data_IF_379304797094
#
_entry.id   IF_379304797094
#
_cell.length_a   1.000
_cell.length_b   1.000
_cell.length_c   1.000
_cell.angle_alpha   90.00
_cell.angle_beta   90.00
_cell.angle_gamma   90.00
#
_symmetry.space_group_name_H-M   'P 1'
#
loop_
_entity.id
_entity.type
_entity.pdbx_description
1 polymer ?
#
# COMPACT_ATOMS: atom_id res chain seq x y z
N UNK A 1 -19.10 -19.00 -28.52
CA UNK A 1 -20.06 -18.65 -27.82
C UNK A 1 -19.46 -18.63 -26.21
N UNK A 2 -19.03 -20.19 -25.68
CA UNK A 2 -18.62 -20.55 -24.36
C UNK A 2 -17.53 -19.96 -24.03
N UNK A 3 -16.42 -18.47 -24.81
CA UNK A 3 -15.68 -18.03 -24.51
C UNK A 3 -15.86 -16.42 -23.95
N UNK A 4 -17.53 -16.07 -24.65
CA UNK A 4 -17.69 -14.49 -24.59
C UNK A 4 -18.60 -14.92 -23.01
N UNK A 5 -18.71 -15.79 -22.34
CA UNK A 5 -19.63 -16.24 -21.01
C UNK A 5 -18.87 -16.34 -20.23
N UNK A 6 -17.18 -16.89 -20.36
CA UNK A 6 -16.63 -16.67 -19.31
C UNK A 6 -15.78 -15.13 -19.22
N UNK A 7 -15.49 -14.84 -20.19
CA UNK A 7 -14.76 -13.13 -20.24
C UNK A 7 -16.08 -11.90 -19.21
N UNK A 8 -17.58 -12.56 -19.50
CA UNK A 8 -18.11 -11.77 -19.11
C UNK A 8 -18.26 -11.91 -17.35
N UNK A 9 -18.48 -13.20 -16.91
CA UNK A 9 -18.68 -13.72 -15.81
C UNK A 9 -17.39 -12.96 -14.82
N UNK A 10 -15.89 -13.11 -15.74
CA UNK A 10 -14.74 -12.74 -14.80
C UNK A 10 -14.73 -11.14 -14.87
N UNK A 11 -15.10 -10.47 -16.11
CA UNK A 11 -15.43 -9.10 -15.85
C UNK A 11 -16.36 -8.41 -14.37
N UNK A 12 -18.06 -9.43 -14.29
CA UNK A 12 -18.63 -9.20 -13.23
C UNK A 12 -18.26 -9.50 -12.30
N UNK A 13 -16.74 -9.93 -12.03
CA UNK A 13 -16.08 -10.73 -10.35
C UNK A 13 -15.57 -8.90 -10.06
N UNK A 14 -15.07 -8.07 -11.31
CA UNK A 14 -15.32 -6.51 -10.56
C UNK A 14 -15.39 -5.52 -9.77
N UNK A 15 -16.98 -6.32 -10.11
CA UNK A 15 -18.16 -5.78 -9.06
C UNK A 15 -18.28 -6.27 -7.55
N UNK A 16 -18.72 -5.39 -7.04
CA UNK A 16 -19.04 -6.06 -4.86
C UNK A 16 -19.51 -7.38 -5.65
N UNK A 17 -19.85 -8.02 -4.37
CA UNK A 17 -21.08 -9.47 -4.18
C UNK A 17 -21.77 -8.96 -4.20
N UNK A 18 -22.16 -8.23 -3.31
CA UNK A 18 -24.01 -8.11 -2.79
C UNK A 18 -24.63 -7.08 -4.02
N UNK A 19 -23.45 -6.57 -4.65
CA UNK A 19 -24.05 -5.63 -5.77
C UNK A 19 -24.25 -6.89 -7.16
N UNK A 20 -23.41 -7.81 -7.05
CA UNK A 20 -24.15 -8.81 -8.18
C UNK A 20 -24.62 -9.94 -7.64
N UNK A 21 -25.25 -10.11 -6.91
CA UNK A 21 -26.21 -11.18 -6.19
C UNK A 21 -27.49 -10.31 -6.46
N UNK A 22 -27.16 -9.13 -6.41
CA UNK A 22 -28.92 -8.01 -6.58
C UNK A 22 -28.87 -7.81 -8.13
N UNK A 23 -27.61 -7.23 -8.96
CA UNK A 23 -27.73 -6.70 -10.26
C UNK A 23 -26.96 -7.57 -11.69
N UNK A 24 -26.38 -8.24 -11.32
CA UNK A 24 -25.58 -9.05 -11.68
C UNK A 24 -26.11 -9.97 -13.06
N UNK A 25 -26.98 -9.91 -12.60
CA UNK A 25 -28.13 -11.37 -13.84
C UNK A 25 -28.49 -10.53 -14.93
N UNK A 26 -29.26 -8.95 -14.68
CA UNK A 26 -29.79 -8.17 -15.47
C UNK A 26 -28.76 -7.68 -15.96
N UNK A 27 -27.59 -6.58 -15.66
CA UNK A 27 -26.09 -6.31 -16.31
C UNK A 27 -25.50 -7.34 -17.05
N UNK A 28 -25.84 -8.31 -16.81
CA UNK A 28 -25.47 -9.83 -18.01
C UNK A 28 -26.66 -9.70 -19.18
N UNK A 29 -27.55 -9.56 -18.40
CA UNK A 29 -28.40 -9.95 -19.84
C UNK A 29 -28.29 -8.50 -21.00
N UNK A 30 -28.30 -7.24 -20.19
CA UNK A 30 -28.30 -6.19 -21.05
C UNK A 30 -26.55 -6.20 -21.74
N UNK A 31 -25.51 -7.15 -21.26
CA UNK A 31 -24.44 -7.15 -22.09
C UNK A 31 -24.52 -8.15 -23.11
N UNK A 32 -25.26 -9.11 -22.96
CA UNK A 32 -26.14 -9.95 -24.40
C UNK A 32 -26.66 -9.72 -24.94
N UNK A 33 -27.38 -8.55 -24.97
CA UNK A 33 -28.15 -7.39 -25.52
C UNK A 33 -27.70 -6.68 -26.04
N UNK A 34 -26.40 -5.98 -25.54
CA UNK A 34 -26.05 -4.86 -26.06
C UNK A 34 -25.07 -5.88 -27.49
N UNK A 35 -24.28 -6.79 -27.34
CA UNK A 35 -23.22 -7.49 -27.90
C UNK A 35 -23.91 -8.49 -29.00
N UNK A 36 -25.54 -8.88 -29.06
CA UNK A 36 -25.76 -9.72 -30.32
C UNK A 36 -25.10 -10.65 -30.88
N UNK A 37 -24.29 -11.32 -30.13
CA UNK A 37 -23.69 -12.35 -29.91
C UNK A 37 -21.87 -12.23 -30.58
N UNK A 38 -21.96 -10.80 -30.77
CA UNK A 38 -20.40 -10.19 -30.71
C UNK A 38 -19.53 -10.18 -30.09
N UNK A 39 -17.95 -10.44 -29.71
CA UNK A 39 -17.40 -10.62 -29.27
C UNK A 39 -16.91 -9.03 -28.39
N UNK A 40 -16.74 -8.72 -27.37
CA UNK A 40 -16.48 -7.48 -26.21
C UNK A 40 -15.39 -7.02 -26.96
N UNK A 41 -15.37 -6.00 -27.38
CA UNK A 41 -14.35 -4.67 -27.28
C UNK A 41 -14.08 -4.30 -26.45
N UNK A 42 -12.45 -3.94 -26.49
CA UNK A 42 -11.53 -3.09 -25.12
C UNK A 42 -12.57 -2.28 -24.94
N UNK A 43 -12.52 -1.37 -26.14
CA UNK A 43 -13.87 -0.06 -25.74
C UNK A 43 -15.02 -0.13 -25.21
N UNK A 44 -15.45 -1.44 -25.39
CA UNK A 44 -16.92 -1.86 -24.43
C UNK A 44 -16.36 -2.16 -22.65
N UNK A 45 -15.22 -3.38 -22.57
CA UNK A 45 -14.56 -3.39 -21.49
C UNK A 45 -14.53 -2.93 -20.83
N UNK A 46 -13.80 -1.94 -20.97
CA UNK A 46 -12.74 -0.53 -19.78
C UNK A 46 -13.89 -0.22 -18.92
N UNK A 47 -15.00 0.91 -19.95
CA UNK A 47 -15.67 1.57 -19.32
C UNK A 47 -16.50 0.72 -17.95
N UNK A 48 -17.04 -0.42 -18.41
CA UNK A 48 -17.71 -1.85 -17.30
C UNK A 48 -16.53 -1.64 -16.65
N UNK A 49 -15.96 -2.21 -16.40
CA UNK A 49 -14.30 -2.08 -15.42
C UNK A 49 -14.34 -1.31 -14.75
N UNK A 50 -14.16 0.30 -15.33
CA UNK A 50 -14.38 1.23 -14.42
C UNK A 50 -15.36 1.50 -13.56
N UNK A 51 -16.81 1.20 -13.95
CA UNK A 51 -18.10 1.21 -13.53
C UNK A 51 -18.14 0.40 -11.94
N UNK A 52 -17.38 -1.20 -12.76
CA UNK A 52 -17.09 -1.96 -11.46
C UNK A 52 -16.43 -1.76 -10.03
N UNK A 53 -15.07 -1.10 -11.10
CA UNK A 53 -14.05 -0.34 -10.21
C UNK A 53 -14.26 0.99 -8.87
N UNK A 54 -15.77 1.84 -9.61
CA UNK A 54 -16.36 2.53 -8.75
C UNK A 54 -17.23 2.33 -7.86
N UNK A 55 -17.96 1.34 -8.16
CA UNK A 55 -18.73 0.47 -7.51
C UNK A 55 -18.31 0.03 -6.06
N UNK A 56 -17.12 -0.64 -6.63
CA UNK A 56 -16.09 -1.32 -5.15
C UNK A 56 -16.04 0.02 -4.26
N UNK A 57 -15.21 0.73 -4.92
CA UNK A 57 -14.64 2.23 -4.18
C UNK A 57 -15.87 2.85 -3.77
N UNK A 58 -17.21 2.90 -4.22
CA UNK A 58 -18.28 3.25 -2.92
C UNK A 58 -18.51 2.19 -2.29
N UNK A 59 -18.59 1.05 -2.48
CA UNK A 59 -18.75 0.14 -1.12
C UNK A 59 -17.63 0.17 -0.05
N UNK A 60 -16.17 0.10 -0.73
CA UNK A 60 -15.11 0.73 0.50
C UNK A 60 -15.38 1.77 1.39
N UNK A 61 -15.68 2.43 0.66
CA UNK A 61 -16.00 3.94 1.17
C UNK A 61 -17.37 3.65 2.04
N UNK A 62 -18.38 2.91 1.56
CA UNK A 62 -19.45 2.84 2.71
C UNK A 62 -18.93 1.84 3.82
N UNK A 63 -17.80 1.04 3.61
CA UNK A 63 -17.62 0.38 4.54
C UNK A 63 -16.65 1.01 5.23
N UNK A 64 -16.23 2.22 5.29
CA UNK A 64 -16.00 3.54 6.02
C UNK A 64 -16.97 4.16 6.82
N UNK A 65 -18.40 3.86 6.57
CA UNK A 65 -19.34 4.56 7.58
C UNK A 65 -18.92 4.76 8.92
N UNK A 66 -19.92 5.14 9.84
CA UNK A 66 -19.89 4.85 11.30
C UNK A 66 -21.08 3.63 11.51
N UNK A 67 -20.22 2.46 11.77
CA UNK A 67 -21.09 1.45 12.16
C UNK A 67 -20.42 0.26 11.25
N UNK A 68 -19.39 0.19 10.61
CA UNK A 68 -18.88 -1.04 10.20
C UNK A 68 -18.27 -1.38 11.13
N UNK A 69 -17.93 -2.58 11.44
CA UNK A 69 -17.63 -2.95 12.84
C UNK A 69 -15.84 -2.91 12.98
N UNK A 70 -15.16 -3.92 13.91
CA UNK A 70 -13.68 -3.45 13.97
C UNK A 70 -12.91 -4.18 13.02
N UNK A 71 -13.06 -4.65 12.49
CA UNK A 71 -12.70 -5.33 11.11
C UNK A 71 -12.27 -3.61 10.26
N UNK A 72 -13.62 -3.00 10.03
CA UNK A 72 -13.22 -2.03 9.35
C UNK A 72 -11.62 -1.00 9.56
N UNK A 73 -11.76 -1.07 10.93
CA UNK A 73 -10.11 -0.15 11.32
C UNK A 73 -8.90 -0.60 11.08
N UNK A 74 -9.04 -1.95 11.34
CA UNK A 74 -7.53 -2.93 10.83
C UNK A 74 -7.03 -2.85 9.42
N UNK A 75 -8.55 -3.13 8.35
CA UNK A 75 -8.48 -2.55 6.70
C UNK A 75 -7.43 -1.41 7.07
N UNK A 76 -8.33 -0.22 7.09
CA UNK A 76 -7.55 0.99 6.96
C UNK A 76 -6.24 1.04 7.65
N UNK A 77 -5.95 0.26 8.88
CA UNK A 77 -4.61 0.73 9.19
C UNK A 77 -3.67 0.00 8.23
N UNK A 78 -3.94 -1.43 7.48
CA UNK A 78 -3.05 -2.12 7.12
C UNK A 78 -2.97 -1.26 5.16
N UNK A 79 -4.02 -0.92 4.84
CA UNK A 79 -3.86 0.41 3.70
C UNK A 79 -3.00 1.24 3.94
N UNK A 80 -3.23 2.26 5.27
CA UNK A 80 -2.27 3.15 5.45
C UNK A 80 -1.08 2.96 5.80
N UNK A 81 -1.06 1.30 6.01
CA UNK A 81 0.90 0.85 6.01
C UNK A 81 1.16 0.80 4.63
N UNK A 82 1.07 0.30 3.88
CA UNK A 82 0.66 -0.27 2.33
C UNK A 82 1.81 1.36 1.78
N UNK A 83 0.46 1.99 1.80
CA UNK A 83 0.76 3.46 1.55
C UNK A 83 2.27 4.27 1.98
N UNK A 84 2.04 3.57 3.42
CA UNK A 84 3.51 4.61 4.08
C UNK A 84 4.69 3.87 3.11
N UNK A 85 4.83 2.65 2.95
CA UNK A 85 6.05 2.02 2.52
C UNK A 85 6.16 2.40 1.61
N UNK A 86 5.34 2.46 0.45
CA UNK A 86 5.25 3.02 -0.89
C UNK A 86 6.34 4.38 -0.97
N UNK A 87 5.19 5.36 0.13
CA UNK A 87 5.75 6.76 -0.02
C UNK A 87 6.90 6.80 0.74
N UNK A 88 7.36 6.23 1.39
CA UNK A 88 8.37 6.63 2.88
C UNK A 88 9.67 6.13 1.81
N UNK A 89 9.59 5.18 1.23
CA UNK A 89 10.51 4.44 0.13
C UNK A 89 11.29 5.47 -1.07
N UNK A 90 10.10 6.30 -1.61
CA UNK A 90 10.32 6.92 -2.82
C UNK A 90 11.03 8.28 -2.07
N UNK A 91 10.24 8.44 -0.33
CA UNK A 91 10.83 9.89 -0.01
C UNK A 91 12.38 9.73 0.71
N UNK A 92 12.61 8.47 0.67
CA UNK A 92 14.22 8.08 1.27
C UNK A 92 15.05 8.45 -0.02
N UNK A 93 14.45 7.81 -1.14
CA UNK A 93 14.89 8.17 -2.03
C UNK A 93 15.30 9.63 -2.81
N UNK A 94 14.26 10.47 -2.50
CA UNK A 94 14.05 11.71 -2.94
C UNK A 94 15.14 12.49 -2.22
N UNK A 95 15.48 12.15 -0.66
CA UNK A 95 16.46 12.76 -0.11
C UNK A 95 17.60 12.38 0.66
N UNK A 96 17.96 11.22 -0.37
CA UNK A 96 19.29 10.68 -0.47
C UNK A 96 20.29 11.87 -0.33
N UNK A 97 20.39 12.75 -1.02
CA UNK A 97 20.95 13.58 -0.98
C UNK A 97 20.93 15.18 -0.62
N UNK A 98 20.15 14.88 0.65
CA UNK A 98 20.03 16.13 1.12
C UNK A 98 20.79 16.55 1.81
N UNK A 99 21.54 16.00 2.57
CA UNK A 99 22.88 16.60 3.49
C UNK A 99 24.22 17.41 2.69
N UNK A 100 23.49 16.95 1.29
CA UNK A 100 24.49 17.94 -0.18
C UNK A 100 24.39 18.78 -0.10
N UNK A 101 23.12 19.70 0.81
CA UNK A 101 22.52 21.37 0.78
C UNK A 101 22.95 21.73 2.20
N UNK A 102 24.13 22.03 2.25
CA UNK A 102 25.12 22.33 3.74
C UNK A 102 24.20 23.60 4.67
N UNK A 103 23.75 24.69 4.12
CA UNK A 103 22.67 25.42 4.45
C UNK A 103 21.48 25.22 5.00
N UNK A 104 20.91 23.99 4.76
CA UNK A 104 19.64 23.83 4.86
C UNK A 104 19.14 22.40 5.93
N UNK A 105 20.38 21.38 5.55
CA UNK A 105 21.21 20.44 6.02
C UNK A 105 21.02 20.36 7.96
N UNK A 106 21.25 21.59 8.40
CA UNK A 106 21.10 22.10 10.10
C UNK A 106 20.21 22.27 10.50
N UNK A 107 19.08 22.46 10.01
CA UNK A 107 17.87 23.25 10.71
C UNK A 107 16.97 22.13 11.51
N UNK A 108 16.84 22.48 12.80
CA UNK A 108 16.25 21.50 13.72
C UNK A 108 15.03 20.73 13.63
N UNK A 109 14.28 21.73 12.58
CA UNK A 109 13.23 20.68 12.09
C UNK A 109 13.17 19.06 11.13
N UNK A 110 14.68 19.00 10.88
CA UNK A 110 14.91 18.41 10.33
C UNK A 110 15.49 17.23 10.74
N UNK A 111 16.39 17.53 12.34
CA UNK A 111 16.86 16.70 13.11
C UNK A 111 15.69 15.93 14.22
N UNK A 112 14.71 16.50 14.13
CA UNK A 112 13.14 16.03 14.74
C UNK A 112 12.70 14.86 13.63
N UNK A 113 12.43 15.85 12.77
CA UNK A 113 11.84 14.58 11.59
C UNK A 113 12.24 13.42 11.29
N UNK A 114 13.87 13.47 11.05
CA UNK A 114 14.85 12.74 10.52
C UNK A 114 14.71 11.63 11.79
N UNK A 115 14.69 11.91 12.86
CA UNK A 115 14.89 10.81 14.07
C UNK A 115 13.33 10.68 14.74
N UNK A 116 12.63 11.12 14.19
CA UNK A 116 10.91 10.26 14.50
C UNK A 116 10.90 9.58 13.18
N UNK A 117 11.31 9.82 11.96
CA UNK A 117 10.89 8.86 11.17
C UNK A 117 11.75 7.71 11.45
N UNK A 118 12.84 7.54 11.97
CA UNK A 118 14.13 6.42 11.73
C UNK A 118 13.70 5.05 13.24
N UNK A 119 13.01 6.45 14.27
CA UNK A 119 12.58 5.72 15.47
C UNK A 119 11.46 5.04 15.18
N UNK A 120 10.42 6.10 14.98
CA UNK A 120 8.76 5.09 14.45
C UNK A 120 9.02 4.09 13.61
N UNK A 121 9.73 4.38 12.29
CA UNK A 121 10.22 3.15 11.56
C UNK A 121 11.08 1.96 12.18
N UNK A 122 11.67 2.03 12.89
CA UNK A 122 12.29 1.25 13.72
C UNK A 122 11.37 0.49 14.71
N UNK A 123 10.53 1.43 15.26
CA UNK A 123 9.55 0.84 16.29
C UNK A 123 8.58 0.10 15.20
N UNK A 124 8.05 0.63 14.24
CA UNK A 124 7.00 -0.17 13.22
C UNK A 124 7.56 -1.24 12.84
N UNK A 125 8.11 -1.68 12.31
CA UNK A 125 9.10 -2.95 11.93
C UNK A 125 9.18 -3.94 13.09
N UNK A 126 9.49 -3.39 14.29
CA UNK A 126 9.60 -4.66 15.56
C UNK A 126 7.95 -4.86 15.80
N UNK A 127 6.96 -3.77 15.95
CA UNK A 127 5.65 -4.21 15.80
C UNK A 127 4.88 -5.26 14.94
N UNK A 128 5.60 -5.09 14.07
CA UNK A 128 4.94 -6.27 12.69
C UNK A 128 5.67 -7.74 13.12
N UNK A 129 6.96 -7.55 13.73
CA UNK A 129 7.84 -9.12 13.58
C UNK A 129 7.16 -9.53 15.33
N UNK A 130 6.29 -8.61 16.03
CA UNK A 130 6.13 -8.85 17.27
C UNK A 130 4.21 -9.50 16.91
N UNK A 131 3.58 -9.13 15.93
CA UNK A 131 2.58 -9.38 15.58
C UNK A 131 2.29 -10.64 14.78
N UNK A 132 3.29 -10.93 13.90
CA UNK A 132 3.48 -11.94 13.22
C UNK A 132 4.11 -13.01 14.10
N UNK A 133 4.65 -12.95 14.90
CA UNK A 133 5.38 -13.72 15.57
C UNK A 133 4.04 -14.78 16.73
N UNK A 134 2.78 -13.79 17.37
CA UNK A 134 1.32 -14.00 17.97
C UNK A 134 0.81 -14.65 17.33
N UNK A 135 0.98 -14.22 15.57
CA UNK A 135 0.21 -14.97 14.50
C UNK A 135 0.39 -16.36 14.21
N UNK A 136 1.76 -16.94 14.10
CA UNK A 136 2.23 -18.00 13.71
C UNK A 136 1.51 -18.88 14.36
N UNK A 137 1.02 -19.32 15.35
CA UNK A 137 1.40 -20.57 16.02
C UNK A 137 -0.32 -20.80 15.13
N UNK A 138 -1.13 -20.15 15.60
CA UNK A 138 -2.47 -19.96 14.94
C UNK A 138 -2.79 -20.28 13.81
N UNK A 139 -1.67 -20.06 12.54
CA UNK A 139 -1.28 -20.25 11.23
C UNK A 139 -0.96 -21.59 10.95
N UNK A 140 -0.18 -22.18 12.18
CA UNK A 140 0.50 -23.48 11.96
C UNK A 140 -0.60 -24.35 12.75
N UNK A 141 -2.08 -23.99 13.06
CA UNK A 141 -2.81 -24.96 13.56
C UNK A 141 -4.33 -24.74 12.50
N UNK A 142 -4.23 -23.93 11.52
CA UNK A 142 -5.27 -23.78 10.51
C UNK A 142 -4.48 -24.56 9.46
N UNK A 143 -3.35 -24.75 9.75
CA UNK A 143 -2.74 -25.50 8.62
C UNK A 143 -2.70 -26.91 9.11
N UNK A 144 -3.60 -27.56 10.11
CA UNK A 144 -3.88 -29.01 10.12
C UNK A 144 -5.69 -28.77 9.43
N UNK A 145 -6.72 -27.72 9.59
CA UNK A 145 -7.92 -28.13 9.44
C UNK A 145 -8.03 -28.01 7.43
N UNK A 146 -9.05 -27.85 7.39
CA UNK A 146 -9.65 -28.32 5.95
C UNK A 146 -9.71 -26.74 5.04
N UNK A 147 -9.25 -25.94 5.48
CA UNK A 147 -8.77 -24.47 5.13
C UNK A 147 -7.94 -24.18 4.43
N UNK A 148 -6.99 -25.06 4.26
CA UNK A 148 -5.36 -24.49 4.01
C UNK A 148 -5.44 -23.86 2.28
N UNK A 149 -6.24 -24.42 1.29
CA UNK A 149 -5.73 -24.10 -0.05
C UNK A 149 -5.67 -22.70 -0.33
N UNK A 150 -6.84 -22.18 -0.04
CA UNK A 150 -6.83 -20.76 -0.37
C UNK A 150 -5.65 -19.50 0.07
N UNK A 151 -5.61 -19.69 1.73
CA UNK A 151 -4.79 -19.05 2.24
C UNK A 151 -3.14 -19.42 2.12
N UNK A 152 -3.24 -20.52 1.78
CA UNK A 152 -1.56 -20.97 1.20
C UNK A 152 -1.45 -20.23 0.01
N UNK A 153 -2.09 -20.35 -1.23
CA UNK A 153 -1.78 -20.05 -2.43
C UNK A 153 -1.41 -18.14 -2.21
N UNK A 154 -1.86 -17.46 -1.96
CA UNK A 154 -1.82 -16.17 -1.37
C UNK A 154 -0.54 -15.91 -0.43
N UNK A 155 0.03 -16.56 0.66
CA UNK A 155 1.12 -16.39 1.30
C UNK A 155 2.07 -16.85 0.08
N UNK A 156 1.94 -18.27 -0.63
CA UNK A 156 3.16 -18.70 -1.45
C UNK A 156 3.44 -17.30 -2.88
N UNK A 157 2.20 -16.71 -3.22
CA UNK A 157 2.80 -15.98 -4.28
C UNK A 157 3.13 -14.47 -3.18
N UNK A 158 2.79 -14.53 -2.25
CA UNK A 158 4.04 -12.96 -1.38
C UNK A 158 5.35 -13.49 -1.42
N UNK A 159 5.14 -14.79 -0.97
CA UNK A 159 6.54 -14.87 -0.47
C UNK A 159 8.09 -15.89 -2.07
N UNK A 160 7.14 -15.70 -2.81
CA UNK A 160 7.73 -15.98 -4.53
C UNK A 160 8.21 -14.39 -4.92
N UNK A 161 6.54 -13.66 -4.63
CA UNK A 161 7.41 -11.84 -5.12
C UNK A 161 8.61 -11.38 -4.49
N UNK A 162 8.12 -11.63 -3.07
CA UNK A 162 9.23 -11.24 -1.80
C UNK A 162 10.87 -11.81 -2.15
N UNK A 163 10.58 -12.98 -2.66
CA UNK A 163 11.59 -13.40 -3.08
C UNK A 163 12.67 -12.65 -4.36
N UNK A 164 11.88 -12.84 -5.22
CA UNK A 164 12.16 -12.23 -7.03
C UNK A 164 12.37 -10.82 -6.51
N UNK A 165 12.06 -10.26 -5.41
CA UNK A 165 12.33 -8.68 -5.09
C UNK A 165 13.11 -8.83 -4.76
N UNK A 166 13.87 -9.55 -3.48
CA UNK A 166 14.47 -9.43 -2.38
C UNK A 166 16.02 -9.81 -3.79
N UNK A 167 15.88 -10.62 -4.71
CA UNK A 167 16.91 -11.17 -5.77
C UNK A 167 17.42 -9.68 -6.69
N UNK A 168 16.27 -9.26 -7.24
CA UNK A 168 16.09 -8.00 -8.01
C UNK A 168 16.85 -6.59 -7.04
N UNK A 169 16.62 -6.84 -5.66
CA UNK A 169 17.57 -5.72 -5.31
C UNK A 169 19.14 -5.66 -5.10
N UNK A 170 19.44 -7.32 -4.94
CA UNK A 170 20.85 -7.39 -4.70
C UNK A 170 21.52 -7.32 -6.16
N UNK A 171 20.49 -7.44 -7.46
CA UNK A 171 21.08 -7.63 -8.84
C UNK A 171 21.13 -6.16 -8.95
N UNK A 172 20.13 -5.12 -8.50
CA UNK A 172 20.26 -3.88 -9.25
C UNK A 172 21.36 -3.23 -8.79
N UNK A 173 21.64 -3.44 -7.11
CA UNK A 173 22.74 -2.76 -6.46
C UNK A 173 24.19 -3.21 -7.33
N UNK A 174 24.12 -4.67 -7.47
CA UNK A 174 25.52 -5.03 -7.76
C UNK A 174 25.90 -4.05 -9.70
N UNK A 175 24.39 -4.03 -10.21
CA UNK A 175 24.87 -3.77 -11.58
C UNK A 175 24.42 -2.29 -11.30
N UNK A 176 24.28 -1.47 -9.93
CA UNK A 176 24.42 0.22 -9.90
C UNK A 176 25.90 0.39 -9.54
N UNK A 177 26.44 -0.92 -8.82
CA UNK A 177 28.06 -1.04 -8.43
C UNK A 177 29.05 -0.14 -10.10
N UNK A 178 28.61 -1.11 -10.63
CA UNK A 178 29.16 -0.81 -12.27
C UNK A 178 28.93 0.41 -12.91
N UNK A 179 28.37 1.64 -12.15
CA UNK A 179 27.98 2.93 -12.81
C UNK A 179 28.69 3.99 -12.47
N UNK A 180 28.98 4.88 -13.31
CA UNK A 180 28.93 6.18 -12.16
C UNK A 180 27.80 6.97 -11.84
N UNK A 181 28.23 7.97 -11.33
CA UNK A 181 26.91 8.59 -10.11
C UNK A 181 25.98 9.75 -11.46
N UNK A 182 26.37 9.48 -12.55
CA UNK A 182 25.51 10.38 -13.72
C UNK A 182 24.29 9.24 -14.06
N UNK A 183 24.77 7.94 -15.00
CA UNK A 183 24.45 6.66 -15.54
C UNK A 183 23.36 6.83 -14.33
N UNK A 184 23.72 6.25 -12.99
CA UNK A 184 22.17 6.05 -11.99
C UNK A 184 21.55 6.99 -11.77
N UNK A 185 21.51 8.14 -12.19
CA UNK A 185 20.86 9.94 -11.97
C UNK A 185 19.68 10.07 -12.85
N UNK A 186 19.89 9.26 -13.88
CA UNK A 186 19.23 9.17 -15.16
C UNK A 186 20.17 9.10 -16.46
N UNK A 187 21.33 9.05 -16.08
CA UNK A 187 21.65 9.24 -17.91
C UNK A 187 21.45 8.21 -17.99
N UNK A 188 21.25 7.22 -18.19
CA UNK A 188 20.92 5.91 -18.64
C UNK A 188 19.69 5.04 -18.60
N UNK A 189 19.08 5.16 -19.42
CA UNK A 189 17.82 4.71 -19.78
C UNK A 189 17.52 3.59 -19.86
N UNK A 190 18.26 2.38 -19.47
CA UNK A 190 18.65 1.27 -19.58
C UNK A 190 18.23 0.70 -17.66
N UNK A 191 18.49 1.13 -16.87
CA UNK A 191 18.95 1.52 -16.02
C UNK A 191 17.92 2.34 -15.40
N UNK A 192 17.10 3.39 -15.71
CA UNK A 192 15.92 3.69 -15.34
C UNK A 192 14.95 2.80 -15.34
N UNK A 193 14.69 2.13 -16.53
CA UNK A 193 13.85 1.14 -16.71
C UNK A 193 13.66 -0.21 -15.63
N UNK A 194 15.19 -0.82 -15.49
CA UNK A 194 15.61 -1.39 -14.32
C UNK A 194 14.72 -1.06 -13.03
N UNK A 195 15.42 0.40 -13.18
CA UNK A 195 14.55 0.37 -11.49
C UNK A 195 13.37 0.91 -11.30
N UNK A 196 12.60 1.02 -12.18
CA UNK A 196 11.20 1.54 -12.49
C UNK A 196 10.54 -0.17 -12.71
N UNK A 197 11.15 -1.09 -13.32
CA UNK A 197 10.70 -2.29 -13.15
C UNK A 197 10.73 -2.79 -11.05
N UNK A 198 11.96 -2.60 -10.68
CA UNK A 198 12.27 -3.11 -9.33
C UNK A 198 11.05 -2.20 -8.48
N UNK A 199 11.08 -0.64 -8.76
CA UNK A 199 9.58 0.10 -7.98
C UNK A 199 8.18 -0.72 -8.09
N UNK A 200 8.19 -1.30 -9.01
CA UNK A 200 6.99 -2.20 -9.60
C UNK A 200 6.36 -3.13 -8.58
N UNK A 201 7.65 -3.98 -8.97
CA UNK A 201 7.52 -5.16 -8.28
C UNK A 201 7.75 -4.94 -6.65
N UNK A 202 8.31 -3.86 -6.10
CA UNK A 202 8.07 -3.66 -4.98
C UNK A 202 6.59 -3.11 -4.31
N UNK A 203 5.99 -2.44 -5.06
CA UNK A 203 5.00 -1.93 -4.83
C UNK A 203 3.68 -3.55 -4.83
N UNK A 204 4.08 -4.16 -6.30
CA UNK A 204 3.05 -5.45 -6.38
C UNK A 204 3.53 -6.53 -5.38
N UNK A 205 4.61 -6.52 -4.44
CA UNK A 205 5.01 -7.11 -3.32
C UNK A 205 4.62 -6.66 -1.91
N UNK A 206 4.61 -5.48 -2.18
CA UNK A 206 3.88 -4.89 -0.36
C UNK A 206 2.05 -4.89 -0.89
N UNK A 207 1.48 -5.07 -1.79
CA UNK A 207 0.31 -4.98 -1.90
C UNK A 207 0.09 -6.77 -1.33
N UNK A 208 0.84 -7.52 -2.01
CA UNK A 208 0.58 -8.76 -1.98
C UNK A 208 0.49 -9.11 -0.64
N UNK A 209 1.35 -8.44 -0.01
CA UNK A 209 1.82 -9.35 1.71
C UNK A 209 0.44 -8.74 2.24
N UNK A 210 -0.19 -7.36 2.00
CA UNK A 210 -1.09 -6.75 2.51
C UNK A 210 -2.98 -7.45 2.71
N UNK A 211 -2.62 -8.28 1.13
CA UNK A 211 -3.96 -8.90 0.42
C UNK A 211 -3.81 -10.16 1.60
N UNK A 212 -2.39 -11.48 1.66
CA UNK A 212 -2.26 -12.24 2.67
C UNK A 212 -2.36 -12.03 4.16
N UNK A 213 -1.98 -10.90 4.55
CA UNK A 213 -2.56 -10.51 5.79
C UNK A 213 -3.92 -10.32 6.15
N UNK A 214 -4.85 -9.77 5.03
CA UNK A 214 -5.77 -9.30 5.06
C UNK A 214 -6.96 -11.07 5.01
N UNK A 215 -6.50 -11.85 4.29
CA UNK A 215 -6.76 -12.86 4.23
C UNK A 215 -7.16 -14.54 5.62
N UNK A 216 -5.42 -13.99 5.92
CA UNK A 216 -5.19 -14.56 7.14
C UNK A 216 -5.93 -14.33 8.17
N UNK A 217 -6.32 -12.82 8.47
CA UNK A 217 -6.75 -12.32 9.81
C UNK A 217 -8.59 -12.78 9.26
N UNK A 218 -8.90 -13.22 8.40
CA UNK A 218 -10.51 -13.50 7.89
C UNK A 218 -10.64 -14.92 8.33
N UNK A 219 -9.32 -15.51 7.99
CA UNK A 219 -10.01 -17.27 8.22
C UNK A 219 -8.98 -17.71 10.01
N UNK A 220 -8.28 -17.25 10.47
CA UNK A 220 -7.50 -17.54 11.68
C UNK A 220 -7.84 -17.49 12.63
N UNK A 221 -9.04 -18.17 13.63
CA UNK A 221 -9.51 -18.10 14.86
C UNK A 221 -8.71 -18.04 16.08
N UNK A 222 -8.04 -16.43 16.31
CA UNK A 222 -7.31 -16.01 17.44
C UNK A 222 -8.32 -16.44 18.83
N UNK A 223 -7.40 -16.86 19.90
CA UNK A 223 -8.09 -16.43 21.24
C UNK A 223 -8.35 -14.81 21.23
N UNK A 224 -9.07 -14.71 22.35
CA UNK A 224 -9.34 -13.45 22.95
C UNK A 224 -8.20 -12.54 23.34
N UNK A 225 -7.00 -12.92 24.48
CA UNK A 225 -6.15 -12.25 24.78
C UNK A 225 -5.14 -12.08 23.29
N UNK A 226 -4.96 -13.07 22.53
CA UNK A 226 -4.05 -12.24 20.93
C UNK A 226 -4.94 -11.39 20.46
N UNK A 227 -6.45 -11.40 20.18
CA UNK A 227 -6.56 -10.47 19.51
C UNK A 227 -6.61 -9.03 20.24
N UNK A 228 -7.12 -8.92 22.01
CA UNK A 228 -6.40 -7.77 22.49
C UNK A 228 -5.08 -7.09 22.01
N UNK A 229 -4.00 -7.98 22.39
CA UNK A 229 -3.21 -7.42 22.24
C UNK A 229 -2.58 -7.36 20.25
N UNK A 230 -3.10 -8.06 20.03
CA UNK A 230 -3.19 -7.39 18.49
C UNK A 230 -3.36 -6.26 17.70
N UNK A 231 -4.91 -6.09 18.64
CA UNK A 231 -5.69 -4.73 18.55
C UNK A 231 -4.92 -3.53 19.24
N UNK A 232 -3.87 -3.59 20.05
CA UNK A 232 -2.98 -3.14 20.81
C UNK A 232 -1.75 -2.37 19.66
N UNK A 233 -1.36 -3.47 19.35
CA UNK A 233 -0.10 -3.34 18.35
C UNK A 233 -0.37 -2.77 17.08
N UNK A 234 -1.63 -2.86 16.93
CA UNK A 234 -2.79 -2.25 15.55
C UNK A 234 -2.75 -1.12 15.50
N UNK A 235 -2.79 -0.53 16.73
CA UNK A 235 -3.33 0.72 17.16
C UNK A 235 -1.92 1.59 17.30
N UNK A 236 -0.84 1.17 18.05
CA UNK A 236 0.65 1.34 17.98
C UNK A 236 1.00 1.52 16.65
N UNK A 237 0.81 0.48 15.52
CA UNK A 237 1.45 0.54 14.23
C UNK A 237 0.83 1.48 13.41
N UNK A 238 -0.46 1.82 13.75
CA UNK A 238 -1.32 3.44 13.14
C UNK A 238 -0.56 4.92 13.42
N UNK A 239 -0.72 4.69 15.16
CA UNK A 239 -0.39 5.92 14.91
C UNK A 239 1.07 6.43 14.84
N UNK A 240 2.34 5.37 14.92
CA UNK A 240 3.73 4.93 13.69
C UNK A 240 3.34 5.17 12.64
N UNK A 241 2.57 4.99 11.83
CA UNK A 241 2.30 5.29 10.78
C UNK A 241 2.16 6.51 10.18
N UNK A 242 1.28 6.94 11.11
CA UNK A 242 0.77 8.57 11.23
C UNK A 242 1.91 9.43 11.25
N UNK A 243 3.16 9.55 12.25
CA UNK A 243 4.17 10.18 12.78
C UNK A 243 5.17 9.90 11.51
N UNK A 244 5.14 8.77 11.20
CA UNK A 244 6.12 9.21 9.97
C UNK A 244 5.71 9.30 8.58
N UNK A 245 4.63 9.19 8.38
CA UNK A 245 3.76 9.68 7.25
C UNK A 245 3.58 11.39 7.61
N UNK A 246 3.55 12.19 8.59
CA UNK A 246 3.51 13.47 9.07
C UNK A 246 4.90 13.72 9.03
N UNK A 247 5.53 12.94 9.60
CA UNK A 247 7.27 13.69 9.47
C UNK A 247 8.01 13.58 8.01
N UNK A 248 7.71 12.80 7.22
CA UNK A 248 8.01 12.50 5.98
C UNK A 248 7.31 13.92 4.90
N UNK A 249 6.12 13.94 5.27
CA UNK A 249 5.62 15.34 4.55
C UNK A 249 6.27 16.93 4.82
N UNK A 250 6.48 17.15 6.24
CA UNK A 250 7.28 17.93 6.65
C UNK A 250 8.28 18.42 6.09
N UNK A 251 9.35 17.23 6.11
CA UNK A 251 10.62 17.18 5.55
C UNK A 251 10.70 17.84 3.83
N UNK A 252 9.02 16.61 3.15
CA UNK A 252 9.31 17.18 1.87
C UNK A 252 8.76 18.53 1.32
N UNK A 253 7.70 19.78 2.34
CA UNK A 253 7.11 20.61 2.40
C UNK A 253 8.56 21.53 2.93
N UNK A 254 9.63 21.57 3.86
CA UNK A 254 10.64 22.05 3.71
C UNK A 254 11.89 21.68 2.34
N UNK A 255 11.74 21.03 1.76
CA UNK A 255 12.24 20.72 0.62
C UNK A 255 11.74 21.87 -0.36
N UNK A 256 10.65 21.51 -0.80
CA UNK A 256 9.80 22.65 -1.56
C UNK A 256 10.50 24.21 -1.67
N UNK A 257 9.75 24.25 0.10
CA UNK A 257 10.26 25.69 0.47
C UNK A 257 11.80 26.28 0.63
N UNK A 258 12.31 25.95 1.41
CA UNK A 258 13.95 25.85 1.21
C UNK A 258 15.06 25.67 -0.01
N UNK A 259 14.76 24.53 -0.85
CA UNK A 259 15.07 23.88 -1.57
C UNK A 259 14.40 23.81 -3.03
N UNK A 260 13.48 24.37 -3.56
CA UNK A 260 13.11 24.13 -4.93
C UNK A 260 13.52 23.23 -5.70
N UNK A 261 14.72 24.01 -6.14
CA UNK A 261 15.51 23.16 -7.26
C UNK A 261 16.23 21.51 -6.61
N UNK A 262 15.71 21.12 -5.35
CA UNK A 262 16.73 20.09 -5.18
C UNK A 262 15.65 18.73 -5.57
N UNK A 263 14.28 18.97 -5.32
CA UNK A 263 13.34 18.29 -6.11
C UNK A 263 13.23 17.97 -7.73
N UNK A 264 13.75 19.28 -8.33
CA UNK A 264 13.68 18.84 -9.60
C UNK A 264 14.81 18.12 -10.63
N UNK A 265 15.40 17.59 -9.53
CA UNK A 265 16.02 16.27 -10.39
C UNK A 265 17.37 16.84 -11.42
N UNK A 266 17.17 18.44 -11.80
CA UNK A 266 18.41 19.17 -11.91
C UNK A 266 19.34 19.14 -11.86
N UNK A 267 20.43 19.62 -12.18
CA UNK A 267 21.54 19.95 -12.48
C UNK A 267 21.77 21.39 -10.86
N UNK A 268 22.40 21.39 -9.06
CA UNK A 268 21.94 22.38 -8.23
C UNK A 268 22.55 23.74 -8.94
N UNK A 269 21.17 24.56 -8.98
CA UNK A 269 21.11 25.76 -9.21
C UNK A 269 20.38 25.99 -10.31
N UNK A 270 19.72 25.30 -11.09
CA UNK A 270 18.72 25.04 -11.81
C UNK A 270 17.34 25.54 -11.60
N UNK A 271 16.44 26.91 -11.95
CA UNK A 271 15.08 26.91 -11.54
C UNK A 271 14.16 25.95 -12.33
N UNK A 272 14.00 24.86 -11.56
CA UNK A 272 13.11 23.66 -11.92
C UNK A 272 12.38 23.73 -10.97
N UNK A 273 10.94 23.49 -11.57
CA UNK A 273 9.61 22.83 -10.36
C UNK A 273 9.86 21.79 -9.42
N UNK A 274 9.57 22.05 -8.26
CA UNK A 274 9.86 20.92 -7.06
C UNK A 274 8.92 19.84 -7.56
N UNK A 275 7.88 20.34 -7.98
CA UNK A 275 6.46 19.55 -8.38
C UNK A 275 6.53 18.31 -9.31
N UNK A 276 7.78 17.39 -9.88
CA UNK A 276 7.82 16.67 -10.54
C UNK A 276 6.89 15.33 -10.28
N UNK A 277 6.21 14.68 -11.18
CA UNK A 277 5.20 13.60 -11.15
C UNK A 277 5.69 12.85 -9.89
N UNK A 278 6.81 12.01 -9.73
CA UNK A 278 7.37 11.56 -8.44
C UNK A 278 7.14 12.23 -6.85
N UNK A 279 7.55 13.35 -6.93
CA UNK A 279 7.09 14.46 -5.91
C UNK A 279 5.63 14.25 -5.41
N UNK A 280 5.33 14.56 -6.46
CA UNK A 280 3.23 14.07 -6.20
C UNK A 280 2.71 12.96 -6.07
N UNK A 281 3.33 12.31 -6.67
CA UNK A 281 3.12 10.79 -6.32
C UNK A 281 3.47 10.77 -4.92
N UNK A 282 4.99 10.97 -4.24
CA UNK A 282 4.93 10.82 -2.64
C UNK A 282 4.33 11.24 -2.21
N UNK A 283 4.12 12.48 -1.92
CA UNK A 283 2.83 13.37 -1.10
C UNK A 283 1.91 13.11 -1.09
N UNK A 284 1.32 12.66 -2.08
CA UNK A 284 -0.37 12.11 -2.47
C UNK A 284 -0.18 10.48 -1.30
N UNK A 285 0.65 9.51 -1.41
CA UNK A 285 0.77 8.52 -1.05
C UNK A 285 0.95 8.40 0.46
N UNK A 286 2.09 9.12 0.89
CA UNK A 286 1.77 10.12 2.64
C UNK A 286 0.67 10.48 3.09
N UNK A 287 0.52 11.44 2.14
CA UNK A 287 -0.63 12.27 2.81
C UNK A 287 -2.04 11.72 2.96
N UNK A 288 -2.42 10.10 1.94
CA UNK A 288 -3.04 9.04 2.54
C UNK A 288 -3.00 8.42 3.22
N UNK A 289 -2.02 7.95 3.57
CA UNK A 289 -1.15 7.25 4.82
C UNK A 289 -1.34 7.88 6.06
N UNK A 290 -1.23 9.14 5.82
CA UNK A 290 -1.68 9.97 7.20
C UNK A 290 -2.93 10.26 7.63
N UNK A 291 -3.91 10.16 6.50
CA UNK A 291 -5.56 10.24 6.57
C UNK A 291 -5.73 8.98 7.28
N UNK A 292 -5.50 7.73 6.32
CA UNK A 292 -5.67 6.12 6.44
C UNK A 292 -5.81 5.86 7.94
N UNK A 293 -4.45 6.33 8.29
CA UNK A 293 -3.96 5.76 9.74
C UNK A 293 -4.54 6.23 11.06
N UNK A 294 -4.78 7.74 11.19
CA UNK A 294 -5.95 8.48 11.89
C UNK A 294 -6.91 7.67 11.74
N UNK A 295 -7.56 7.98 10.86
CA UNK A 295 -8.79 6.97 10.62
C UNK A 295 -9.33 5.75 11.41
N UNK A 296 -7.89 4.91 11.08
CA UNK A 296 -7.91 3.55 11.99
C UNK A 296 -7.53 3.57 13.19
N UNK A 297 -6.78 4.93 13.58
CA UNK A 297 -6.98 5.22 15.56
C UNK A 297 -8.69 5.26 16.07
N UNK A 298 -8.89 6.38 14.85
CA UNK A 298 -10.00 6.67 15.75
C UNK A 298 -11.27 5.74 15.49
N UNK A 299 -11.42 5.09 14.55
CA UNK A 299 -12.24 3.81 14.83
C UNK A 299 -12.05 2.81 15.95
N UNK A 300 -10.43 2.21 15.69
CA UNK A 300 -9.96 1.16 16.74
C UNK A 300 -10.33 1.56 18.06
N UNK A 301 -10.13 2.89 18.41
CA UNK A 301 -10.28 3.60 20.09
C UNK A 301 -11.70 3.32 19.92
N UNK A 302 -12.91 3.97 19.51
CA UNK A 302 -14.33 3.59 19.76
C UNK A 302 -14.43 2.68 20.00
N UNK A 303 -13.91 1.39 19.11
CA UNK A 303 -14.52 0.75 19.89
C UNK A 303 -14.11 -0.59 20.38
N UNK A 304 -12.87 -0.12 21.12
CA UNK A 304 -12.07 -0.77 22.13
C UNK A 304 -13.00 0.26 23.59
N UNK A 305 -13.26 1.70 23.26
CA UNK A 305 -14.20 2.46 24.84
C UNK A 305 -15.34 1.58 24.60
N UNK A 306 -16.33 1.07 23.49
CA UNK A 306 -17.53 0.67 23.22
C UNK A 306 -17.79 -0.85 24.22
N UNK A 307 -16.65 -1.70 23.97
CA UNK A 307 -16.33 -2.97 24.49
C UNK A 307 -16.07 -2.90 26.01
N UNK A 308 -15.45 -1.66 26.64
CA UNK A 308 -15.78 -1.46 27.98
C UNK A 308 -16.98 -1.16 28.76
N UNK A 309 -17.76 -0.33 28.24
CA UNK A 309 -19.28 -0.30 28.81
C UNK A 309 -20.07 -1.15 28.67
N UNK A 310 -19.96 -2.60 27.66
CA UNK A 310 -20.62 -3.48 27.39
C UNK A 310 -20.63 -4.37 28.35
#
# INVERSE_FOLDING_TARGET
MRNSNRSIEQLLRIYPREWRDRYGGELKVTIEDCLEGSPPSLNFLIPLALCGAKQRYTYFVSAFSPGSGPLSGTMLGIIAWALALIGCSSFVKLTEHWRNVPRLSKLPIELITSDVFRVSGLVSFLCILVGAALSAPYYFKMQKGPSKTKVNRRIVWFLLLASAFMFSTVSLVLFAHHMNSIARNGGNPLFAGVFLAWGILYAVTVIAGCLSCLEGVRQIKFSAQTINLQVKIGLLGAILVSAISLSALLMLFLMVVKAPGFLSGGPAGHPGSPWTLITVLTAGALLMAFGLSLMSVIKTSRYTLAKRTS
#
